data_IF_906604757016
#
_entry.id   IF_906604757016
#
_cell.length_a   1.000
_cell.length_b   1.000
_cell.length_c   1.000
_cell.angle_alpha   90.00
_cell.angle_beta   90.00
_cell.angle_gamma   90.00
#
_symmetry.space_group_name_H-M   'P 1'
#
loop_
_entity.id
_entity.type
_entity.pdbx_description
1 polymer ?
#
# COMPACT_ATOMS: atom_id res chain seq x y z
N UNK A 1 -5.27 9.13 4.04
CA UNK A 1 -6.42 9.56 3.72
C UNK A 1 -6.52 11.26 3.59
N UNK A 2 -6.00 12.23 4.75
CA UNK A 2 -5.83 13.71 4.71
C UNK A 2 -5.26 14.25 3.17
N UNK A 3 -4.21 13.65 3.07
CA UNK A 3 -3.47 13.87 1.66
C UNK A 3 -5.23 13.57 -0.11
N UNK A 4 -4.95 12.32 0.27
CA UNK A 4 -6.06 12.11 -0.86
C UNK A 4 -7.38 13.34 -0.73
N UNK A 5 -8.07 13.50 0.22
CA UNK A 5 -8.90 14.19 0.61
C UNK A 5 -8.66 15.65 -0.20
N UNK A 6 -7.41 16.50 0.08
CA UNK A 6 -6.41 17.43 -0.31
C UNK A 6 -7.00 17.89 -1.66
N UNK A 7 -6.37 16.54 -2.62
CA UNK A 7 -6.22 16.11 -3.91
C UNK A 7 -7.25 15.82 -4.33
N UNK A 8 -8.71 15.84 -3.62
CA UNK A 8 -9.89 15.86 -4.61
C UNK A 8 -10.52 14.30 -4.46
N UNK A 9 -9.08 13.31 -4.44
CA UNK A 9 -9.48 12.04 -5.29
C UNK A 9 -10.32 11.19 -4.07
N UNK A 10 -10.84 11.33 -2.91
CA UNK A 10 -11.84 10.72 -2.29
C UNK A 10 -13.40 11.01 -2.18
N UNK A 11 -14.05 11.97 -3.07
CA UNK A 11 -15.28 12.35 -3.22
C UNK A 11 -15.83 11.59 -3.60
N UNK A 12 -17.33 11.03 -3.20
CA UNK A 12 -17.66 9.83 -3.24
C UNK A 12 -18.47 9.95 -4.59
N UNK A 13 -17.71 10.56 -5.89
CA UNK A 13 -18.10 10.45 -7.30
C UNK A 13 -17.19 10.12 -8.25
N UNK A 14 -15.56 10.07 -7.42
CA UNK A 14 -14.18 9.15 -7.81
C UNK A 14 -14.51 7.79 -8.16
N UNK A 15 -14.20 7.18 -9.26
CA UNK A 15 -14.29 6.11 -9.72
C UNK A 15 -13.37 4.80 -9.12
N UNK A 16 -13.17 4.95 -7.83
CA UNK A 16 -12.32 4.46 -6.73
C UNK A 16 -13.48 3.77 -5.46
N UNK A 17 -14.78 3.32 -6.26
CA UNK A 17 -15.26 2.44 -5.79
C UNK A 17 -14.49 1.14 -4.50
N UNK A 18 -13.72 1.34 -4.76
CA UNK A 18 -12.76 -0.01 -3.36
C UNK A 18 -12.80 0.57 -2.23
N UNK A 19 -12.33 1.81 -2.24
CA UNK A 19 -12.44 2.45 -0.90
C UNK A 19 -13.69 2.04 0.54
N UNK A 20 -14.66 2.26 -0.10
CA UNK A 20 -15.13 1.45 0.90
C UNK A 20 -15.51 -0.09 1.25
N UNK A 21 -14.40 -0.90 0.22
CA UNK A 21 -14.26 -2.02 0.71
C UNK A 21 -12.84 -2.50 1.29
N UNK A 22 -11.98 -1.27 1.07
CA UNK A 22 -10.78 -1.48 1.88
C UNK A 22 -11.14 -0.55 3.09
N UNK A 23 -11.59 0.04 3.93
CA UNK A 23 -12.62 0.83 5.33
C UNK A 23 -12.86 -0.72 5.73
N UNK A 24 -13.83 -1.20 5.04
CA UNK A 24 -14.31 -2.64 5.39
C UNK A 24 -13.30 -3.24 6.03
N UNK A 25 -12.57 -3.92 4.73
CA UNK A 25 -11.42 -4.71 5.58
C UNK A 25 -10.53 -4.43 6.89
N UNK A 26 -10.15 -3.01 6.83
CA UNK A 26 -9.32 -2.46 7.77
C UNK A 26 -10.26 -2.41 9.45
N UNK A 27 -11.98 -2.34 9.38
CA UNK A 27 -12.21 -2.52 10.54
C UNK A 27 -12.53 -3.91 10.72
N UNK A 28 -12.59 -4.46 9.66
CA UNK A 28 -12.50 -6.36 10.05
C UNK A 28 -10.94 -6.98 10.91
N UNK A 29 -10.00 -6.40 10.07
CA UNK A 29 -8.37 -6.15 10.81
C UNK A 29 -8.60 -6.06 12.13
N UNK A 30 -9.11 -4.80 12.11
CA UNK A 30 -9.02 -4.17 13.81
C UNK A 30 -10.07 -4.99 14.99
N UNK A 31 -10.90 -5.56 14.27
CA UNK A 31 -11.52 -6.71 15.32
C UNK A 31 -10.47 -8.02 15.50
N UNK A 32 -9.80 -8.66 14.56
CA UNK A 32 -8.91 -9.10 14.47
C UNK A 32 -7.54 -9.12 15.99
N UNK A 33 -7.44 -7.99 15.32
CA UNK A 33 -6.06 -7.10 16.32
C UNK A 33 -6.54 -7.28 17.50
N UNK A 34 -8.06 -6.97 18.02
CA UNK A 34 -8.47 -6.40 19.24
C UNK A 34 -8.30 -8.42 19.89
N UNK A 35 -8.63 -9.18 19.58
CA UNK A 35 -8.83 -10.74 19.79
C UNK A 35 -7.28 -10.94 20.42
N UNK A 36 -6.44 -10.83 19.38
CA UNK A 36 -5.03 -10.85 19.73
C UNK A 36 -4.21 -10.19 20.75
N UNK A 37 -5.33 -9.01 21.01
CA UNK A 37 -4.77 -7.90 22.07
C UNK A 37 -3.39 -6.85 21.77
N UNK A 38 -3.34 -6.65 20.83
CA UNK A 38 -2.64 -5.74 19.88
C UNK A 38 -3.52 -4.60 19.84
N UNK A 39 -4.48 -4.41 19.74
CA UNK A 39 -5.32 -2.76 19.68
C UNK A 39 -5.96 -2.51 20.94
N UNK A 40 -5.48 -2.12 22.41
CA UNK A 40 -6.66 -2.67 23.56
C UNK A 40 -7.12 -1.20 24.10
N UNK A 41 -8.64 -1.14 24.23
CA UNK A 41 -9.17 -0.03 24.70
C UNK A 41 -8.77 0.81 25.32
N UNK A 42 -7.30 1.26 25.81
CA UNK A 42 -7.44 1.93 26.72
C UNK A 42 -5.86 2.61 26.07
N UNK A 43 -5.06 1.94 25.38
CA UNK A 43 -3.90 2.79 25.04
C UNK A 43 -3.99 3.95 24.80
N UNK A 44 -3.54 5.26 24.79
CA UNK A 44 -3.93 6.50 24.08
C UNK A 44 -2.55 6.63 23.69
N UNK A 45 -2.45 6.72 22.09
CA UNK A 45 -0.83 7.13 21.57
C UNK A 45 -1.00 8.58 21.25
N UNK A 46 -0.18 9.38 22.30
CA UNK A 46 0.15 10.69 22.03
C UNK A 46 1.08 10.70 20.79
N UNK A 47 0.52 11.32 19.54
CA UNK A 47 0.97 11.81 18.59
C UNK A 47 0.57 13.23 18.97
N UNK A 48 1.94 14.21 18.19
CA UNK A 48 1.99 15.94 18.93
C UNK A 48 0.67 16.44 18.14
N UNK A 49 -0.10 15.96 17.13
CA UNK A 49 -1.44 16.56 16.44
C UNK A 49 -2.52 15.95 16.59
N UNK A 50 -2.69 15.30 17.71
CA UNK A 50 -4.50 14.84 17.86
C UNK A 50 -4.17 13.00 18.98
N UNK A 51 -5.16 13.55 19.96
CA UNK A 51 -5.04 12.14 20.58
C UNK A 51 -5.90 10.96 19.72
N UNK A 52 -4.79 9.79 19.85
CA UNK A 52 -5.60 8.78 18.94
C UNK A 52 -5.54 7.93 20.07
N UNK A 53 -7.00 6.83 20.12
CA UNK A 53 -7.16 5.97 20.90
C UNK A 53 -7.12 4.67 20.24
N UNK A 54 -6.28 3.90 20.00
CA UNK A 54 -6.42 2.30 18.96
C UNK A 54 -7.32 1.40 19.51
N UNK A 55 -7.89 1.48 20.24
CA UNK A 55 -9.32 0.87 20.47
C UNK A 55 -10.46 1.45 19.97
N UNK A 56 -10.90 2.10 19.80
CA UNK A 56 -11.76 3.23 19.22
C UNK A 56 -11.78 3.33 17.21
N UNK A 57 -10.02 2.48 17.03
CA UNK A 57 -10.05 3.02 15.32
C UNK A 57 -11.06 2.45 14.65
N UNK A 58 -12.11 1.31 14.84
CA UNK A 58 -13.19 1.36 13.93
C UNK A 58 -14.09 2.52 13.49
N UNK A 59 -14.07 3.51 15.10
CA UNK A 59 -14.80 4.97 14.78
C UNK A 59 -14.45 5.70 14.34
N UNK A 60 -12.91 5.88 14.10
CA UNK A 60 -12.16 6.75 13.17
C UNK A 60 -12.62 6.46 12.15
N UNK A 61 -12.35 5.16 11.70
CA UNK A 61 -12.66 5.00 10.21
C UNK A 61 -14.30 5.24 9.75
N UNK A 62 -15.00 5.11 10.27
CA UNK A 62 -16.33 5.22 10.20
C UNK A 62 -16.74 6.96 10.03
N UNK A 63 -16.44 7.74 10.98
CA UNK A 63 -16.26 9.14 10.95
C UNK A 63 -15.57 9.73 9.89
N UNK A 64 -14.41 9.16 8.80
CA UNK A 64 -13.47 9.90 8.24
C UNK A 64 -14.38 9.06 6.96
N UNK A 65 -14.90 8.10 7.00
CA UNK A 65 -16.13 7.61 5.69
C UNK A 65 -17.18 8.32 5.74
N UNK A 66 -18.03 8.54 6.86
CA UNK A 66 -18.94 9.67 6.93
C UNK A 66 -18.40 11.18 6.30
N UNK A 67 -17.46 11.81 6.57
CA UNK A 67 -16.84 13.15 6.26
C UNK A 67 -16.80 13.09 4.81
N UNK A 68 -16.47 12.01 4.30
CA UNK A 68 -15.58 12.09 3.06
C UNK A 68 -17.26 11.16 1.88
N UNK A 69 -18.07 11.24 2.60
CA UNK A 69 -19.53 10.40 2.06
C UNK A 69 -19.12 9.09 1.31
N UNK A 70 -17.99 8.56 1.85
CA UNK A 70 -18.04 7.01 1.12
C UNK A 70 -18.80 6.05 1.94
N UNK A 71 -19.35 5.11 1.25
CA UNK A 71 -20.27 4.09 1.66
C UNK A 71 -19.43 3.14 1.88
N UNK A 72 -19.57 2.53 3.51
CA UNK A 72 -18.46 0.74 3.75
C UNK A 72 -20.35 -0.05 3.73
N UNK A 73 -19.30 -0.99 2.85
CA UNK A 73 -20.27 -2.36 2.64
C UNK A 73 -20.25 -3.02 3.91
N UNK A 74 -21.43 -3.76 4.32
CA UNK A 74 -22.09 -4.28 5.78
C UNK A 74 -21.23 -4.32 6.84
N UNK A 75 -21.26 -2.76 6.91
CA UNK A 75 -21.07 -2.31 8.67
C UNK A 75 -22.40 -1.29 9.13
N UNK A 76 -22.83 -2.01 10.08
CA UNK A 76 -23.88 -1.37 10.71
C UNK A 76 -23.11 -0.08 10.99
N UNK A 77 -24.00 0.89 10.66
CA UNK A 77 -24.01 2.43 11.19
C UNK A 77 -23.58 2.84 12.69
N UNK A 78 -22.23 2.46 13.22
CA UNK A 78 -22.20 2.57 14.56
C UNK A 78 -21.90 4.38 14.64
N UNK A 79 -23.12 5.07 13.83
CA UNK A 79 -23.15 6.55 14.12
C UNK A 79 -23.77 7.30 15.26
N UNK A 80 -23.30 6.51 16.43
CA UNK A 80 -24.08 7.21 17.69
C UNK A 80 -23.28 7.18 19.44
N UNK A 81 -22.88 8.62 18.74
CA UNK A 81 -22.59 9.44 20.33
C UNK A 81 -20.80 9.28 20.17
N UNK A 82 -20.04 9.33 19.22
CA UNK A 82 -18.39 9.34 19.93
C UNK A 82 -18.18 10.01 18.73
N UNK A 83 -17.97 11.70 18.65
CA UNK A 83 -17.21 12.10 17.27
C UNK A 83 -15.94 12.05 17.68
N UNK A 84 -15.42 10.88 17.00
CA UNK A 84 -13.86 11.53 17.28
C UNK A 84 -12.90 12.82 16.52
N UNK A 85 -12.77 13.34 17.24
CA UNK A 85 -11.75 14.57 17.56
C UNK A 85 -10.60 14.39 15.95
N UNK A 86 -10.87 13.97 14.28
CA UNK A 86 -10.36 13.72 13.51
C UNK A 86 -9.60 14.98 13.25
N UNK A 87 -7.86 15.03 13.11
CA UNK A 87 -7.29 16.26 12.69
C UNK A 87 -8.19 16.45 11.03
N UNK A 88 -8.10 18.10 11.12
CA UNK A 88 -8.19 18.40 9.94
C UNK A 88 -7.28 18.71 8.88
N UNK A 89 -6.98 18.13 7.45
CA UNK A 89 -5.98 17.83 6.68
C UNK A 89 -5.64 19.12 6.56
N UNK A 90 -4.63 19.74 6.70
CA UNK A 90 -3.84 21.30 6.99
C UNK A 90 -3.26 21.22 5.19
N UNK A 91 -4.11 20.81 4.42
CA UNK A 91 -3.28 20.61 3.17
C UNK A 91 -1.53 20.09 2.82
N UNK A 92 -1.58 20.24 3.53
CA UNK A 92 0.39 19.71 3.71
C UNK A 92 0.64 18.17 3.82
N UNK A 93 0.40 17.31 2.96
CA UNK A 93 0.99 15.65 3.05
C UNK A 93 2.22 15.71 4.08
N UNK A 94 1.49 14.88 5.74
CA UNK A 94 2.92 14.89 6.69
C UNK A 94 3.17 14.02 6.25
N UNK A 95 3.12 13.41 5.44
CA UNK A 95 4.13 11.64 5.12
C UNK A 95 4.57 11.57 3.58
N UNK A 96 4.48 12.32 3.21
CA UNK A 96 4.83 12.92 1.96
C UNK A 96 4.60 11.39 0.86
N UNK A 97 3.45 11.05 1.09
CA UNK A 97 2.88 10.24 0.36
C UNK A 97 2.68 10.19 -1.19
N UNK A 98 2.37 12.04 -1.51
CA UNK A 98 1.87 12.27 -2.09
C UNK A 98 2.97 12.17 -3.42
N UNK A 99 3.72 12.81 -3.16
CA UNK A 99 5.45 12.76 -3.87
C UNK A 99 5.85 10.91 -4.24
N UNK A 100 5.88 10.75 -3.31
CA UNK A 100 6.04 8.79 -3.42
C UNK A 100 5.44 8.52 -4.07
N UNK A 101 4.57 8.14 -4.48
CA UNK A 101 3.10 7.69 -5.09
C UNK A 101 3.46 8.55 -5.97
N UNK A 102 3.68 9.71 -6.95
CA UNK A 102 3.68 9.98 -7.97
C UNK A 102 5.09 9.57 -8.78
N UNK A 103 6.22 9.57 -7.83
CA UNK A 103 7.82 8.84 -7.92
C UNK A 103 7.18 7.62 -8.55
N UNK A 104 6.30 7.12 -7.90
CA UNK A 104 6.17 5.39 -8.10
C UNK A 104 5.37 5.26 -9.56
N UNK A 105 4.18 5.68 -9.44
CA UNK A 105 3.44 6.12 -10.81
C UNK A 105 4.34 6.65 -11.91
N UNK A 106 5.23 7.53 -12.09
CA UNK A 106 6.51 7.71 -12.74
C UNK A 106 6.72 6.99 -13.55
N UNK A 107 7.14 6.14 -12.33
CA UNK A 107 8.29 4.93 -12.95
C UNK A 107 8.40 3.99 -13.25
N UNK A 108 7.18 3.43 -12.37
CA UNK A 108 6.24 1.83 -12.70
C UNK A 108 5.76 1.97 -13.71
N UNK A 109 5.43 2.94 -14.01
CA UNK A 109 4.58 2.71 -15.64
C UNK A 109 5.63 3.65 -16.51
N UNK A 110 6.61 4.00 -16.89
CA UNK A 110 7.69 4.48 -17.93
C UNK A 110 8.30 3.42 -18.00
N UNK A 111 8.73 2.53 -16.96
CA UNK A 111 9.10 0.75 -16.76
C UNK A 111 8.65 0.21 -16.31
N UNK A 112 6.98 0.00 -17.47
CA UNK A 112 6.89 -1.29 -17.97
C UNK A 112 7.91 -2.19 -18.32
N UNK A 113 9.34 -2.26 -17.58
CA UNK A 113 9.59 -3.73 -17.92
C UNK A 113 8.51 -4.85 -18.10
N UNK A 114 8.34 -5.71 -19.20
CA UNK A 114 7.38 -6.92 -19.05
C UNK A 114 8.05 -7.77 -17.96
N UNK A 115 7.45 -8.09 -17.16
CA UNK A 115 7.72 -9.48 -16.32
C UNK A 115 8.08 -10.44 -17.10
N UNK A 116 9.55 -10.88 -17.04
CA UNK A 116 10.02 -12.02 -18.03
C UNK A 116 10.44 -11.73 -19.39
N UNK A 117 11.29 -12.08 -20.01
CA UNK A 117 11.73 -11.76 -21.00
C UNK A 117 13.35 -12.27 -21.26
N UNK A 118 13.78 -12.69 -22.57
CA UNK A 118 15.12 -13.09 -22.72
C UNK A 118 16.08 -12.17 -22.05
N UNK A 119 15.94 -10.71 -21.78
CA UNK A 119 16.64 -10.39 -20.98
C UNK A 119 16.69 -10.41 -19.52
N UNK A 120 15.74 -11.19 -19.03
CA UNK A 120 15.84 -11.47 -17.50
C UNK A 120 16.47 -13.31 -17.44
N UNK A 121 16.62 -14.16 -18.40
CA UNK A 121 17.34 -14.99 -18.44
C UNK A 121 18.34 -15.18 -18.77
N UNK A 122 19.38 -15.69 -17.93
CA UNK A 122 20.65 -15.82 -18.10
C UNK A 122 21.21 -17.14 -19.21
N UNK A 123 20.16 -17.79 -19.76
CA UNK A 123 20.68 -18.24 -20.42
C UNK A 123 20.53 -18.01 -21.59
N UNK A 124 19.58 -17.39 -22.00
CA UNK A 124 19.86 -16.12 -23.51
C UNK A 124 20.90 -15.06 -23.09
N UNK A 125 21.57 -14.79 -22.75
CA UNK A 125 22.85 -13.61 -22.67
C UNK A 125 23.49 -14.37 -22.93
N UNK A 126 24.73 -13.40 -23.72
CA UNK A 126 26.04 -13.54 -23.95
C UNK A 126 26.91 -14.21 -22.21
N UNK A 127 27.95 -14.90 -22.90
CA UNK A 127 29.36 -15.16 -22.02
C UNK A 127 29.55 -14.29 -21.43
N UNK A 128 29.83 -13.17 -22.19
CA UNK A 128 30.47 -11.99 -21.75
C UNK A 128 29.36 -11.01 -20.73
N UNK A 129 28.15 -11.12 -21.09
CA UNK A 129 26.95 -10.53 -20.26
C UNK A 129 27.48 -11.02 -18.84
N UNK A 130 26.93 -12.28 -19.10
CA UNK A 130 26.96 -13.35 -17.65
C UNK A 130 28.12 -13.00 -16.91
N UNK A 131 29.39 -12.90 -17.30
CA UNK A 131 30.46 -12.72 -16.54
C UNK A 131 30.75 -11.38 -15.88
N UNK A 132 29.74 -10.13 -16.81
CA UNK A 132 30.25 -8.56 -15.67
C UNK A 132 28.80 -8.77 -14.70
N UNK A 133 28.03 -9.83 -14.63
CA UNK A 133 26.94 -9.80 -13.90
C UNK A 133 27.28 -10.53 -12.77
N UNK A 134 28.29 -12.01 -13.04
CA UNK A 134 28.83 -12.65 -11.57
C UNK A 134 30.13 -11.96 -10.65
N UNK A 135 29.91 -12.59 -9.92
CA UNK A 135 30.96 -11.69 -8.66
C UNK A 135 32.39 -12.25 -8.98
N UNK A 136 32.30 -13.16 -9.65
CA UNK A 136 33.81 -13.42 -9.95
C UNK A 136 34.07 -13.27 -11.18
N UNK A 137 33.17 -13.01 -11.90
CA UNK A 137 33.86 -12.56 -13.39
C UNK A 137 33.83 -13.79 -13.99
N UNK A 138 33.32 -14.93 -13.81
CA UNK A 138 33.45 -16.15 -14.22
C UNK A 138 32.18 -16.56 -14.77
N UNK A 139 32.26 -17.41 -16.03
CA UNK A 139 30.84 -17.47 -16.70
C UNK A 139 30.33 -18.54 -15.60
N UNK A 140 29.49 -18.56 -15.17
CA UNK A 140 28.48 -19.51 -14.31
C UNK A 140 27.96 -20.72 -15.35
N UNK A 141 27.61 -20.57 -16.86
CA UNK A 141 26.91 -21.29 -17.93
C UNK A 141 28.04 -21.35 -19.32
N UNK A 142 28.58 -22.32 -18.66
CA UNK A 142 30.05 -21.94 -19.55
C UNK A 142 29.35 -23.19 -20.40
N UNK A 143 29.70 -22.81 -22.05
CA UNK A 143 28.80 -23.38 -23.53
C UNK A 143 28.65 -24.82 -22.98
N UNK A 144 29.39 -25.92 -22.69
CA UNK A 144 28.87 -26.97 -22.49
C UNK A 144 27.38 -27.78 -21.69
N UNK A 145 27.38 -26.63 -20.88
CA UNK A 145 26.49 -26.43 -19.55
C UNK A 145 24.98 -25.96 -20.37
N UNK A 146 25.25 -24.92 -21.28
CA UNK A 146 24.26 -24.14 -22.33
C UNK A 146 23.73 -25.32 -23.37
N UNK A 147 24.71 -26.02 -23.72
CA UNK A 147 23.90 -27.55 -25.01
C UNK A 147 23.24 -28.19 -24.12
N UNK A 148 24.17 -28.70 -23.06
CA UNK A 148 23.20 -29.76 -22.07
C UNK A 148 21.53 -29.15 -21.94
N UNK A 149 21.40 -27.94 -21.19
CA UNK A 149 20.37 -27.48 -21.29
C UNK A 149 19.73 -27.61 -22.33
N UNK A 150 20.05 -27.37 -23.82
CA UNK A 150 19.52 -27.16 -24.83
C UNK A 150 18.77 -28.10 -25.21
N UNK A 151 19.63 -29.59 -24.85
CA UNK A 151 19.20 -31.30 -25.49
C UNK A 151 18.71 -31.77 -24.25
N UNK A 152 18.87 -31.26 -23.39
CA UNK A 152 17.42 -31.75 -21.84
C UNK A 152 18.64 -32.98 -21.32
#
# INVERSE_FOLDING_TARGET
LAALESDGMLCGNSHNNNIGWMIAMYIAMASMFRDVSLIQGNRQLKAKLFKFWAGNFDLYLQAIAHRLNITIPDTENVSKNIEPTIPKGNGKDPWGLGEVLCRVQTNFWAHRRKIGGDGLDITTWSSAERKQYNFDNKDPLPKKTIESLREG
#
